data_IF_331760149528
#
_entry.id   IF_331760149528
#
_cell.length_a   1.000
_cell.length_b   1.000
_cell.length_c   1.000
_cell.angle_alpha   90.00
_cell.angle_beta   90.00
_cell.angle_gamma   90.00
#
_symmetry.space_group_name_H-M   'P 1'
#
loop_
_entity.id
_entity.type
_entity.pdbx_description
1 polymer ?
#
# COMPACT_ATOMS: atom_id res chain seq x y z
N UNK A 1 -0.18 -5.14 -22.03
CA UNK A 1 -0.63 -4.03 -21.20
C UNK A 1 0.20 -3.41 -20.90
N UNK A 2 1.01 -2.23 -20.97
CA UNK A 2 2.13 -1.48 -19.57
C UNK A 2 1.91 -1.04 -18.17
N UNK A 3 2.49 -2.25 -17.76
CA UNK A 3 2.47 -2.08 -16.28
C UNK A 3 3.14 -0.49 -15.47
N UNK A 4 2.85 -0.30 -14.91
CA UNK A 4 3.57 0.93 -13.94
C UNK A 4 3.77 0.37 -13.04
N UNK A 5 4.38 1.19 -12.34
CA UNK A 5 5.38 0.72 -10.85
C UNK A 5 4.49 1.62 -9.79
N UNK A 6 3.63 1.18 -8.63
CA UNK A 6 3.24 1.63 -7.73
C UNK A 6 3.49 1.35 -6.46
N UNK A 7 4.14 2.52 -5.79
CA UNK A 7 4.35 2.08 -3.90
C UNK A 7 2.56 2.43 -3.19
N UNK A 8 2.17 1.31 -2.82
CA UNK A 8 1.06 0.80 -2.11
C UNK A 8 1.27 0.65 -0.26
N UNK A 9 1.01 1.95 0.76
CA UNK A 9 0.79 1.41 1.81
C UNK A 9 -0.61 1.24 2.73
N UNK A 10 -0.69 0.22 3.79
CA UNK A 10 -2.16 0.19 4.37
C UNK A 10 -1.46 -0.54 5.56
N UNK A 11 -2.76 -0.21 6.53
CA UNK A 11 -2.99 -0.86 7.77
C UNK A 11 -4.09 -0.98 8.29
N UNK A 12 -4.21 -2.10 9.27
CA UNK A 12 -5.63 -1.73 10.16
C UNK A 12 -5.78 -0.83 10.86
N UNK A 13 -7.03 -0.75 11.04
CA UNK A 13 -7.41 0.21 11.23
C UNK A 13 -7.32 0.72 12.84
N UNK A 14 -7.26 1.34 13.63
CA UNK A 14 -6.85 1.51 14.97
C UNK A 14 -8.18 1.01 15.97
N UNK A 15 -7.55 0.15 17.18
CA UNK A 15 -8.86 -0.43 17.70
C UNK A 15 -8.41 0.18 19.22
N UNK A 16 -8.81 -0.67 20.13
CA UNK A 16 -8.47 -0.46 21.89
C UNK A 16 -7.64 -1.10 22.01
N UNK A 17 -7.43 -2.57 21.26
CA UNK A 17 -6.49 -3.11 21.89
C UNK A 17 -5.26 -3.43 20.81
N UNK A 18 -4.94 -2.54 19.64
CA UNK A 18 -3.98 -1.89 19.26
C UNK A 18 -4.28 -0.95 18.59
N UNK A 19 -4.13 0.24 19.26
CA UNK A 19 -4.30 1.77 19.01
C UNK A 19 -3.08 2.81 17.72
N UNK A 20 -1.76 1.57 17.33
CA UNK A 20 -1.19 2.06 16.76
C UNK A 20 -0.41 0.62 15.66
N UNK A 21 -1.75 0.72 14.89
CA UNK A 21 -1.39 -0.90 14.33
C UNK A 21 0.00 -0.45 13.02
N UNK A 22 0.37 -1.47 13.08
CA UNK A 22 1.57 -1.22 12.01
C UNK A 22 1.62 -1.17 10.49
N UNK A 23 2.12 -0.27 9.81
CA UNK A 23 2.16 0.08 8.16
C UNK A 23 2.84 -1.00 7.57
N UNK A 24 1.92 -1.41 6.86
CA UNK A 24 2.70 -2.46 5.33
C UNK A 24 3.10 -1.41 4.42
N UNK A 25 4.03 -1.71 3.51
CA UNK A 25 4.53 -0.85 2.25
C UNK A 25 4.75 -2.08 1.30
N UNK A 26 4.10 -1.82 -0.09
CA UNK A 26 4.74 -3.03 -1.15
C UNK A 26 4.65 -2.09 -2.37
N UNK A 27 5.84 -2.70 -3.08
CA UNK A 27 5.72 -2.08 -4.68
C UNK A 27 5.00 -3.12 -5.68
N UNK A 28 4.13 -2.33 -5.94
CA UNK A 28 3.29 -3.22 -7.36
C UNK A 28 3.41 -2.41 -8.62
N UNK A 29 3.54 -3.61 -9.53
CA UNK A 29 3.00 -3.14 -10.71
C UNK A 29 2.12 -3.32 -11.31
N UNK A 30 1.06 -2.72 -11.63
CA UNK A 30 -0.31 -2.96 -11.92
C UNK A 30 -0.64 -1.80 -13.26
N UNK A 31 -1.81 -1.87 -14.22
CA UNK A 31 -2.15 -0.73 -15.18
C UNK A 31 -2.46 0.35 -14.75
N UNK A 32 -2.98 0.03 -13.86
CA UNK A 32 -3.74 1.65 -12.58
C UNK A 32 -3.84 1.83 -11.45
N UNK A 33 -3.92 2.71 -10.91
CA UNK A 33 -4.09 2.84 -9.00
C UNK A 33 -5.16 1.63 -8.27
N UNK A 34 -6.27 1.47 -9.07
CA UNK A 34 -7.49 0.60 -8.80
C UNK A 34 -7.29 -0.68 -8.39
N UNK A 35 -6.07 -1.08 -9.96
CA UNK A 35 -5.37 -2.92 -9.66
C UNK A 35 -4.09 -2.68 -9.02
N UNK A 36 -3.21 -1.84 -8.36
CA UNK A 36 -2.93 -1.75 -7.79
C UNK A 36 -3.39 -2.02 -5.87
N UNK A 37 -4.13 -1.27 -5.66
CA UNK A 37 -4.78 -1.48 -4.08
C UNK A 37 -5.15 -2.61 -4.21
N UNK A 38 -5.64 -3.53 -5.44
CA UNK A 38 -6.69 -4.54 -5.17
C UNK A 38 -5.36 -5.42 -4.90
N UNK A 39 -4.47 -5.67 -5.82
CA UNK A 39 -3.40 -6.47 -5.85
C UNK A 39 -3.04 -6.61 -3.86
N UNK A 40 -2.66 -5.38 -3.57
CA UNK A 40 -1.92 -4.80 -2.10
C UNK A 40 -2.83 -6.06 -1.13
N UNK A 41 -3.90 -6.01 -1.50
CA UNK A 41 -5.28 -6.73 -0.56
C UNK A 41 -4.95 -7.87 -0.79
N UNK A 42 -4.96 -8.18 -1.67
CA UNK A 42 -4.69 -9.74 -2.17
C UNK A 42 -3.25 -10.21 -1.71
N UNK A 43 -2.19 -9.87 -1.68
CA UNK A 43 -0.92 -10.57 -1.01
C UNK A 43 -0.97 -10.27 0.46
N UNK A 44 -1.44 -8.62 0.99
CA UNK A 44 -1.16 -8.68 2.82
C UNK A 44 -2.20 -9.58 2.96
N UNK A 45 -3.97 -9.84 2.54
CA UNK A 45 -4.10 -11.10 3.24
C UNK A 45 -3.86 -12.43 3.46
N UNK A 46 -2.81 -12.77 2.61
CA UNK A 46 -2.57 -14.02 2.64
C UNK A 46 -0.81 -13.98 3.44
N UNK A 47 -0.77 -12.99 3.92
CA UNK A 47 0.82 -13.05 4.08
C UNK A 47 0.99 -12.65 5.66
N UNK A 48 -0.27 -11.25 5.73
CA UNK A 48 -0.62 -10.64 7.20
C UNK A 48 -2.20 -10.90 7.67
N UNK A 49 -2.53 -12.03 6.98
CA UNK A 49 -4.54 -12.03 7.54
C UNK A 49 -5.34 -10.60 7.57
N UNK A 50 -4.97 -9.92 7.14
CA UNK A 50 -5.47 -8.53 6.81
C UNK A 50 -6.75 -8.45 5.91
N UNK A 51 -7.52 -8.00 6.46
CA UNK A 51 -8.74 -8.03 5.45
C UNK A 51 -9.04 -6.29 5.45
N UNK A 52 -9.52 -6.14 3.52
CA UNK A 52 -9.47 -4.59 3.61
C UNK A 52 -10.53 -4.63 4.56
N UNK A 53 -11.68 -5.08 4.83
CA UNK A 53 -12.93 -4.34 5.72
C UNK A 53 -12.31 -3.90 7.02
N UNK A 54 -11.55 -4.16 7.17
CA UNK A 54 -10.52 -4.00 8.81
C UNK A 54 -9.59 -3.14 8.54
N UNK A 55 -8.85 -2.46 7.51
CA UNK A 55 -8.30 -1.95 7.13
C UNK A 55 -8.39 -0.85 6.22
N UNK A 56 -7.28 0.09 6.16
CA UNK A 56 -7.41 1.23 5.27
C UNK A 56 -6.06 1.32 4.28
N UNK A 57 -6.02 2.19 2.96
CA UNK A 57 -5.26 2.24 2.43
C UNK A 57 -4.62 4.16 2.70
N UNK A 58 -3.11 3.48 3.30
CA UNK A 58 -3.07 5.24 3.63
C UNK A 58 -2.28 6.39 2.60
N UNK A 59 -1.56 5.33 1.35
CA UNK A 59 -0.83 5.60 0.58
C UNK A 59 -1.24 5.21 -0.73
N UNK A 60 -1.46 5.69 -2.28
CA UNK A 60 -1.00 5.01 -3.27
C UNK A 60 -0.76 5.85 -4.57
N UNK A 61 0.84 5.78 -4.97
CA UNK A 61 1.42 6.62 -5.81
C UNK A 61 2.66 5.87 -6.62
N UNK A 62 2.80 6.55 -7.61
CA UNK A 62 3.89 5.81 -8.54
C UNK A 62 5.09 6.11 -7.62
N UNK A 63 5.65 4.93 -7.65
CA UNK A 63 7.05 4.31 -7.03
C UNK A 63 8.33 5.49 -7.82
N UNK A 64 8.10 6.38 -9.14
CA UNK A 64 9.56 7.15 -9.16
C UNK A 64 9.42 8.28 -8.76
N UNK A 65 8.75 9.15 -7.85
CA UNK A 65 9.30 10.18 -7.73
C UNK A 65 9.62 10.05 -6.16
N UNK A 66 11.00 9.94 -6.20
CA UNK A 66 12.00 10.76 -5.04
C UNK A 66 12.54 11.85 -6.05
N UNK A 67 12.11 13.25 -5.58
CA UNK A 67 12.88 14.03 -6.54
C UNK A 67 14.30 13.42 -5.84
N UNK A 68 14.92 13.36 -6.98
CA UNK A 68 16.59 13.12 -7.14
C UNK A 68 16.93 14.75 -6.56
N UNK A 69 17.17 15.77 -5.83
CA UNK A 69 17.70 17.23 -5.63
C UNK A 69 16.17 17.66 -4.33
N UNK A 70 16.44 17.11 -2.82
CA UNK A 70 16.81 18.19 -2.08
C UNK A 70 18.16 17.77 -1.46
N UNK A 71 19.12 17.96 -2.20
CA UNK A 71 20.59 18.08 -1.22
C UNK A 71 20.44 19.98 -1.13
N UNK A 72 19.44 20.42 -0.08
CA UNK A 72 20.18 21.57 0.71
C UNK A 72 20.25 21.93 1.93
#
# INVERSE_FOLDING_TARGET
MKQTEYKVVGRLLPSVKNPTPPLYRMRIFAPNHVVAKSRFWYFVSQLRKMKKANGETVYCGLATLLPLHSNH
#
